data_IF_957871847255
#
_entry.id   IF_957871847255
#
_cell.length_a   1.000
_cell.length_b   1.000
_cell.length_c   1.000
_cell.angle_alpha   90.00
_cell.angle_beta   90.00
_cell.angle_gamma   90.00
#
_symmetry.space_group_name_H-M   'P 1'
#
loop_
_entity.id
_entity.type
_entity.pdbx_description
1 polymer ?
#
# COMPACT_ATOMS: atom_id res chain seq x y z
N UNK A 1 74.47 -41.36 48.89
CA UNK A 1 74.36 -40.55 47.59
C UNK A 1 73.17 -40.85 47.03
N UNK A 2 71.95 -39.92 47.44
CA UNK A 2 70.73 -40.49 46.39
C UNK A 2 69.65 -39.54 46.95
N UNK A 3 69.49 -38.33 45.89
CA UNK A 3 68.98 -36.89 45.81
C UNK A 3 67.25 -37.85 45.83
N UNK A 4 66.73 -36.95 46.89
CA UNK A 4 65.11 -36.99 46.44
C UNK A 4 64.63 -36.06 46.02
N UNK A 5 63.58 -36.43 44.88
CA UNK A 5 62.74 -35.37 44.02
C UNK A 5 61.52 -35.45 44.78
N UNK A 6 61.48 -34.24 45.08
CA UNK A 6 60.05 -33.72 45.29
C UNK A 6 59.08 -33.05 44.72
N UNK A 7 58.11 -33.83 44.10
CA UNK A 7 56.76 -33.49 43.29
C UNK A 7 55.82 -32.75 43.91
N UNK A 8 55.84 -31.43 43.15
CA UNK A 8 54.82 -30.20 43.96
C UNK A 8 53.46 -30.70 42.78
N UNK A 9 52.78 -30.86 43.08
CA UNK A 9 51.35 -30.93 42.34
C UNK A 9 50.93 -29.55 42.27
N UNK A 10 50.55 -29.04 41.19
CA UNK A 10 50.14 -27.63 40.51
C UNK A 10 48.92 -28.10 40.28
N UNK A 11 47.86 -27.54 41.42
CA UNK A 11 46.43 -27.75 41.12
C UNK A 11 45.58 -26.59 40.35
N UNK A 12 45.18 -26.86 38.95
CA UNK A 12 44.46 -26.13 38.12
C UNK A 12 43.11 -26.05 38.46
N UNK A 13 43.14 -24.41 39.11
CA UNK A 13 41.35 -24.16 39.26
C UNK A 13 41.41 -23.56 37.84
N UNK A 14 40.10 -24.00 37.23
CA UNK A 14 39.03 -23.75 36.45
C UNK A 14 38.14 -22.74 37.03
N UNK A 15 38.28 -22.07 36.26
CA UNK A 15 37.39 -20.72 36.89
C UNK A 15 36.90 -20.75 35.42
N UNK A 16 35.32 -21.36 35.79
CA UNK A 16 34.46 -21.31 34.70
C UNK A 16 33.83 -20.07 34.51
N UNK A 17 34.11 -19.46 33.49
CA UNK A 17 33.50 -17.79 33.00
C UNK A 17 31.97 -18.07 32.56
N UNK A 18 31.16 -17.97 33.24
CA UNK A 18 29.46 -18.00 32.93
C UNK A 18 29.49 -17.01 31.77
N UNK A 19 29.43 -17.13 30.49
CA UNK A 19 28.90 -15.99 29.97
C UNK A 19 27.54 -15.41 29.97
N UNK A 20 27.15 -14.62 30.72
CA UNK A 20 26.22 -13.99 30.80
C UNK A 20 25.48 -13.70 29.43
N UNK A 21 24.14 -14.29 28.83
CA UNK A 21 23.94 -13.63 27.69
C UNK A 21 23.84 -12.24 27.75
N UNK A 22 24.90 -11.48 26.70
CA UNK A 22 24.68 -10.25 26.40
C UNK A 22 22.61 -9.81 26.23
N UNK A 23 22.52 -9.05 27.49
CA UNK A 23 20.90 -8.24 26.71
C UNK A 23 21.49 -7.18 25.77
N UNK A 24 20.72 -7.45 24.80
CA UNK A 24 20.76 -6.59 23.60
C UNK A 24 20.21 -5.74 24.23
N UNK A 25 20.89 -4.48 24.58
CA UNK A 25 20.80 -2.98 25.22
C UNK A 25 19.19 -2.36 24.25
N UNK A 26 18.43 -2.78 24.85
CA UNK A 26 16.90 -1.47 24.51
C UNK A 26 17.61 -0.41 23.50
N UNK A 27 17.71 -0.09 22.44
CA UNK A 27 18.23 0.70 21.52
C UNK A 27 17.88 1.61 21.79
N UNK A 28 18.64 3.04 21.81
CA UNK A 28 18.46 4.78 21.99
C UNK A 28 17.30 4.73 20.74
N UNK A 29 16.93 4.10 20.32
CA UNK A 29 16.04 4.49 18.71
C UNK A 29 14.72 3.92 18.83
N UNK A 30 14.02 3.98 18.36
CA UNK A 30 12.74 3.83 17.41
C UNK A 30 13.01 3.70 16.14
N UNK A 31 12.64 2.68 15.64
CA UNK A 31 13.48 2.24 14.21
C UNK A 31 11.73 1.99 13.50
N UNK A 32 11.64 2.93 12.20
CA UNK A 32 10.86 2.40 11.25
C UNK A 32 11.40 2.29 9.97
N UNK A 33 10.92 1.26 9.39
CA UNK A 33 11.26 1.20 8.19
C UNK A 33 10.32 1.00 6.84
N UNK A 34 10.78 1.60 6.19
CA UNK A 34 10.35 2.01 4.41
C UNK A 34 10.66 0.96 3.61
N UNK A 35 10.10 0.27 3.06
CA UNK A 35 10.47 -1.00 1.90
C UNK A 35 9.75 -0.83 0.47
N UNK A 36 9.68 -0.20 -0.28
CA UNK A 36 9.09 -0.09 -1.10
C UNK A 36 9.75 -0.17 -2.34
N UNK A 37 8.84 0.37 -3.49
CA UNK A 37 9.43 0.35 -5.26
C UNK A 37 9.71 1.97 -5.26
N UNK A 38 11.18 1.72 -5.41
CA UNK A 38 11.78 3.46 -5.35
C UNK A 38 12.74 3.44 -6.73
N UNK A 39 12.56 2.52 -7.47
CA UNK A 39 12.81 2.75 -9.09
C UNK A 39 12.33 2.03 -10.24
N UNK A 40 10.89 1.16 -9.81
CA UNK A 40 10.24 0.26 -10.78
C UNK A 40 9.02 1.25 -11.72
N UNK A 41 8.16 0.85 -11.75
CA UNK A 41 6.66 0.85 -12.23
C UNK A 41 5.96 1.99 -11.06
N UNK A 42 5.54 1.67 -9.81
CA UNK A 42 5.26 2.63 -8.77
C UNK A 42 6.19 3.32 -8.28
N UNK A 43 7.31 3.28 -8.17
CA UNK A 43 8.27 4.65 -8.04
C UNK A 43 7.14 6.31 -7.38
N UNK A 44 6.37 6.62 -8.69
CA UNK A 44 5.88 7.45 -8.87
C UNK A 44 4.89 7.78 -8.06
N UNK A 45 3.95 7.04 -7.62
CA UNK A 45 2.86 6.69 -6.60
C UNK A 45 3.24 6.50 -5.79
N UNK A 46 4.15 5.86 -5.08
CA UNK A 46 4.47 5.71 -4.09
C UNK A 46 6.20 5.82 -3.23
N UNK A 47 7.15 5.74 -3.42
CA UNK A 47 8.48 5.40 -3.63
C UNK A 47 9.13 6.78 -2.95
N UNK A 48 9.76 7.93 -3.25
CA UNK A 48 10.33 9.14 -2.69
C UNK A 48 10.03 9.35 -1.73
N UNK A 49 8.19 9.83 -2.44
CA UNK A 49 7.29 10.34 -1.82
C UNK A 49 6.77 9.82 -0.50
N UNK A 50 6.58 8.76 0.27
CA UNK A 50 6.37 8.10 0.86
C UNK A 50 7.61 8.29 1.75
N UNK A 51 8.45 8.07 1.80
CA UNK A 51 9.32 7.92 2.53
C UNK A 51 9.42 9.38 3.16
N UNK A 52 9.24 10.82 2.39
CA UNK A 52 8.78 11.97 2.56
C UNK A 52 7.53 12.29 3.42
N UNK A 53 6.49 11.68 3.16
CA UNK A 53 5.20 11.46 3.89
C UNK A 53 5.64 11.22 5.41
N UNK A 54 6.13 9.95 5.58
CA UNK A 54 6.97 9.58 6.60
C UNK A 54 7.67 10.54 7.39
N UNK A 55 8.71 10.82 6.76
CA UNK A 55 9.49 12.05 7.50
C UNK A 55 8.50 13.42 8.33
N UNK A 56 7.54 13.62 7.24
CA UNK A 56 6.68 14.69 8.29
C UNK A 56 5.87 14.12 9.29
N UNK A 57 5.63 13.05 9.19
CA UNK A 57 4.74 13.08 10.14
C UNK A 57 5.43 12.74 11.28
N UNK A 58 6.86 11.95 11.10
CA UNK A 58 7.96 11.94 12.03
C UNK A 58 8.17 13.27 13.10
N UNK A 59 8.31 14.26 12.16
CA UNK A 59 8.60 15.75 12.25
C UNK A 59 7.48 15.90 13.17
N UNK A 60 6.05 16.06 12.74
CA UNK A 60 5.01 16.33 13.47
C UNK A 60 4.47 16.02 14.60
N UNK A 61 4.81 14.38 14.94
CA UNK A 61 4.91 13.89 15.98
C UNK A 61 6.10 14.26 16.92
N UNK A 62 7.21 15.30 16.85
CA UNK A 62 8.36 16.00 17.27
C UNK A 62 9.58 15.25 17.60
N UNK A 63 9.78 13.97 16.63
CA UNK A 63 11.33 13.23 16.31
C UNK A 63 11.34 12.17 17.47
N UNK A 64 10.76 12.24 18.72
CA UNK A 64 11.05 11.48 19.82
C UNK A 64 9.27 10.34 19.93
N UNK A 65 9.64 9.51 20.62
CA UNK A 65 8.85 8.66 21.75
C UNK A 65 9.59 8.16 22.47
N UNK A 66 8.77 7.51 23.66
CA UNK A 66 9.32 7.07 24.84
C UNK A 66 10.36 7.66 25.20
N UNK A 67 11.05 9.23 25.01
CA UNK A 67 12.46 9.65 25.56
C UNK A 67 13.24 9.02 24.11
N UNK A 68 12.88 8.40 23.46
CA UNK A 68 14.19 7.56 22.55
C UNK A 68 13.59 8.30 20.80
N UNK A 69 15.36 8.73 19.98
CA UNK A 69 14.56 9.17 18.88
C UNK A 69 14.26 8.41 17.75
N UNK A 70 13.20 8.95 16.77
CA UNK A 70 13.18 8.20 15.82
C UNK A 70 13.74 8.39 14.48
N UNK A 71 13.72 6.81 13.71
CA UNK A 71 15.14 6.73 12.85
C UNK A 71 14.01 6.18 11.66
N UNK A 72 14.24 6.32 10.50
CA UNK A 72 13.52 5.73 8.99
C UNK A 72 14.39 5.48 8.29
N UNK A 73 14.51 4.30 8.59
CA UNK A 73 15.48 3.72 7.05
C UNK A 73 14.47 3.21 5.91
N UNK A 74 15.01 3.29 4.71
CA UNK A 74 14.28 3.15 3.40
C UNK A 74 15.18 2.16 2.60
N UNK A 75 14.34 1.12 2.03
CA UNK A 75 15.26 0.14 0.53
C UNK A 75 14.02 0.08 -0.22
N UNK A 76 14.77 -0.22 -1.30
CA UNK A 76 13.91 -0.39 -2.77
C UNK A 76 14.36 -2.00 -2.98
N UNK A 77 12.55 -2.22 -2.90
CA UNK A 77 12.10 -3.92 -3.22
C UNK A 77 12.42 -4.61 -4.36
N UNK A 78 12.78 -3.56 -5.32
CA UNK A 78 12.02 -3.57 -7.10
C UNK A 78 11.19 -4.44 -7.57
N UNK A 79 10.15 -4.68 -7.10
CA UNK A 79 8.69 -5.23 -7.31
C UNK A 79 9.13 -6.98 -6.96
N UNK A 80 10.51 -7.50 -6.51
CA UNK A 80 10.41 -8.82 -6.13
C UNK A 80 10.37 -9.38 -4.45
N UNK A 81 9.66 -9.93 -4.59
CA UNK A 81 9.26 -10.76 -3.37
C UNK A 81 9.98 -11.16 -2.41
N UNK A 82 11.22 -11.56 -2.50
CA UNK A 82 12.52 -12.36 -2.10
C UNK A 82 13.32 -11.01 -1.43
N UNK A 83 13.24 -9.96 -2.09
CA UNK A 83 14.06 -9.20 -1.95
C UNK A 83 13.57 -8.01 -0.68
N UNK A 84 12.10 -7.90 -0.87
CA UNK A 84 11.74 -7.48 0.20
C UNK A 84 11.62 -7.60 1.38
N UNK A 85 11.14 -9.77 0.84
CA UNK A 85 11.45 -10.41 2.24
C UNK A 85 12.41 -10.37 3.12
N UNK A 86 13.86 -10.89 2.48
CA UNK A 86 14.99 -10.52 2.83
C UNK A 86 15.31 -9.13 3.75
N UNK A 87 15.19 -8.47 3.01
CA UNK A 87 15.93 -6.78 3.85
C UNK A 87 14.73 -6.15 5.17
N UNK A 88 13.10 -7.00 5.03
CA UNK A 88 12.72 -6.99 6.21
C UNK A 88 13.06 -7.45 7.07
N UNK A 89 13.42 -9.15 6.90
CA UNK A 89 14.36 -10.26 8.15
C UNK A 89 15.18 -9.55 8.70
N UNK A 90 16.25 -8.97 7.73
CA UNK A 90 17.38 -8.17 8.07
C UNK A 90 16.97 -6.99 9.01
N UNK A 91 16.35 -6.09 8.71
CA UNK A 91 15.84 -4.99 9.79
C UNK A 91 15.34 -5.76 10.93
N UNK A 92 14.45 -6.27 10.95
CA UNK A 92 14.22 -7.35 12.34
C UNK A 92 14.93 -7.98 13.11
N UNK A 93 16.25 -8.64 12.42
CA UNK A 93 16.95 -9.44 12.88
C UNK A 93 17.86 -8.46 13.87
N UNK A 94 18.73 -7.54 12.46
CA UNK A 94 20.00 -6.34 13.14
C UNK A 94 19.89 -5.28 12.96
N UNK A 95 18.73 -4.52 12.87
CA UNK A 95 17.99 -3.11 12.96
C UNK A 95 17.22 -2.74 13.81
N UNK A 96 16.56 -3.84 14.30
CA UNK A 96 15.79 -3.87 15.92
C UNK A 96 14.30 -3.00 15.24
N UNK A 97 14.51 -3.12 13.81
CA UNK A 97 13.08 -2.30 13.23
C UNK A 97 11.79 -2.79 14.25
N UNK A 98 11.30 -1.90 14.47
CA UNK A 98 9.67 -1.87 15.37
C UNK A 98 8.61 -1.87 14.29
N UNK A 99 8.39 -0.89 13.61
CA UNK A 99 7.32 -1.36 12.45
C UNK A 99 8.21 -1.49 11.12
N UNK A 100 7.35 -2.04 10.23
CA UNK A 100 7.57 -1.20 8.76
C UNK A 100 6.21 -0.90 7.71
N UNK A 101 6.87 0.17 7.07
CA UNK A 101 5.53 0.32 5.84
C UNK A 101 5.87 -0.02 4.34
N UNK A 102 5.15 0.06 3.42
CA UNK A 102 5.45 -0.10 2.27
C UNK A 102 4.94 -1.38 1.70
N UNK A 103 5.69 -1.85 0.89
CA UNK A 103 5.40 -3.16 0.10
C UNK A 103 3.72 -3.30 -0.99
N UNK A 104 4.34 -1.99 -2.22
CA UNK A 104 3.69 -1.36 -2.51
C UNK A 104 3.37 -2.61 -4.18
N UNK A 105 3.84 -3.69 -4.29
CA UNK A 105 3.51 -4.78 -4.93
C UNK A 105 2.67 -5.71 -4.17
N UNK A 106 1.66 -6.69 -4.32
CA UNK A 106 0.83 -7.04 -3.81
C UNK A 106 1.72 -8.80 -3.44
N UNK A 107 2.50 -9.25 -4.27
CA UNK A 107 3.38 -10.52 -4.01
C UNK A 107 4.39 -10.13 -2.99
N UNK A 108 4.76 -8.85 -3.43
CA UNK A 108 5.82 -7.97 -2.10
C UNK A 108 5.03 -8.17 -0.72
N UNK A 109 3.90 -7.75 -0.62
CA UNK A 109 3.34 -7.37 0.92
C UNK A 109 3.05 -8.63 1.26
N UNK A 110 2.88 -9.81 0.53
CA UNK A 110 2.24 -11.25 0.84
C UNK A 110 3.57 -11.44 1.95
N UNK A 111 4.59 -11.66 0.65
CA UNK A 111 6.07 -12.13 1.41
C UNK A 111 6.49 -11.59 2.99
N UNK A 112 6.14 -10.41 3.10
CA UNK A 112 6.39 -9.41 3.85
C UNK A 112 5.58 -9.31 5.09
N UNK A 113 4.34 -9.59 5.12
CA UNK A 113 3.58 -9.50 5.88
C UNK A 113 3.64 -11.61 6.54
N UNK A 114 4.15 -12.29 5.79
CA UNK A 114 4.46 -13.53 6.58
C UNK A 114 5.89 -13.68 7.23
N UNK A 115 6.96 -12.29 6.80
CA UNK A 115 8.10 -11.89 8.14
C UNK A 115 7.87 -11.22 8.88
N UNK A 116 6.43 -10.36 8.64
CA UNK A 116 5.84 -9.38 10.14
C UNK A 116 5.12 -10.77 10.96
N UNK A 117 4.52 -11.60 10.09
CA UNK A 117 3.91 -12.42 11.17
C UNK A 117 4.91 -13.32 12.27
N UNK A 118 5.94 -14.20 11.64
CA UNK A 118 6.70 -14.31 12.06
C UNK A 118 8.33 -13.95 13.09
N UNK A 119 8.42 -12.90 12.77
CA UNK A 119 8.83 -11.85 13.73
C UNK A 119 8.11 -11.20 14.58
N UNK A 120 7.19 -10.98 14.24
CA UNK A 120 5.99 -10.40 15.56
C UNK A 120 6.92 -8.69 15.57
N UNK A 121 7.01 -8.09 14.01
CA UNK A 121 7.13 -6.73 13.68
C UNK A 121 5.79 -5.93 13.30
N UNK A 122 5.29 -5.23 13.87
CA UNK A 122 4.49 -4.43 12.76
C UNK A 122 4.42 -3.98 11.65
N UNK A 123 3.39 -4.41 10.71
CA UNK A 123 3.82 -4.00 9.25
C UNK A 123 2.24 -2.97 8.26
N UNK A 124 2.72 -2.29 8.10
CA UNK A 124 1.78 -1.26 7.21
C UNK A 124 2.03 -1.62 5.77
N UNK A 125 1.48 -2.08 5.57
CA UNK A 125 1.05 -2.79 3.78
C UNK A 125 0.21 -1.55 3.13
N UNK A 126 1.47 -0.69 2.39
CA UNK A 126 0.63 0.54 1.42
C UNK A 126 0.58 0.49 0.43
N UNK A 127 -0.05 0.61 -0.34
CA UNK A 127 -0.41 0.76 -2.05
C UNK A 127 0.08 -0.67 -2.58
N UNK A 128 -0.23 -1.67 -1.93
CA UNK A 128 -0.50 -3.24 -2.00
C UNK A 128 -1.94 -3.09 -2.30
N UNK A 129 -2.54 -3.41 -3.14
CA UNK A 129 -4.28 -3.69 -3.25
C UNK A 129 -4.64 -4.93 -2.96
N UNK A 130 -3.92 -5.87 -3.03
CA UNK A 130 -4.29 -7.31 -2.98
C UNK A 130 -5.41 -7.70 -1.54
N UNK A 131 -6.72 -7.89 -1.99
CA UNK A 131 -7.34 -8.28 -0.59
C UNK A 131 -6.98 -9.77 0.06
N UNK A 132 -6.19 -10.22 -0.57
CA UNK A 132 -5.81 -11.45 -0.04
C UNK A 132 -4.66 -11.19 1.43
N UNK A 133 -4.53 -10.13 1.61
CA UNK A 133 -3.65 -9.56 2.63
C UNK A 133 -4.13 -9.36 3.65
N UNK A 134 -5.50 -9.34 4.20
CA UNK A 134 -6.55 -9.09 5.18
C UNK A 134 -7.58 -10.56 5.37
N UNK A 135 -7.35 -11.17 3.77
CA UNK A 135 -7.93 -12.77 3.86
C UNK A 135 -7.30 -14.29 4.22
N UNK A 136 -7.06 -15.05 3.06
CA UNK A 136 -6.09 -16.04 3.02
C UNK A 136 -5.05 -15.76 3.79
N UNK A 137 -4.31 -14.34 3.76
CA UNK A 137 -2.53 -13.89 3.51
C UNK A 137 -2.24 -13.13 5.05
N UNK A 138 -3.67 -13.06 5.75
CA UNK A 138 -3.61 -12.25 7.32
C UNK A 138 -2.86 -12.87 8.08
N UNK A 139 -2.49 -11.84 8.65
CA UNK A 139 -1.37 -12.37 9.97
C UNK A 139 -1.78 -10.94 11.24
N UNK A 140 -1.46 -11.78 12.60
CA UNK A 140 -1.90 -10.92 13.69
C UNK A 140 -1.08 -9.11 13.70
N UNK A 141 0.21 -9.17 12.75
CA UNK A 141 0.61 -8.23 12.79
C UNK A 141 1.05 -7.09 11.72
N UNK A 142 0.00 -7.48 10.70
CA UNK A 142 -0.21 -6.77 8.90
C UNK A 142 -1.71 -5.77 9.57
N UNK A 143 -1.55 -4.96 8.91
CA UNK A 143 -2.56 -3.61 8.40
C UNK A 143 -2.77 -3.36 7.09
N UNK A 144 -3.48 -3.49 6.33
CA UNK A 144 -3.78 -3.22 4.87
C UNK A 144 -4.19 -1.91 4.96
N UNK A 145 -3.73 -1.11 4.40
CA UNK A 145 -3.77 0.45 4.39
C UNK A 145 -4.46 1.40 3.27
N UNK A 146 -4.70 2.36 3.68
CA UNK A 146 -5.23 2.82 2.10
C UNK A 146 -6.47 2.31 1.18
N UNK A 147 -6.31 0.84 0.52
CA UNK A 147 -7.46 1.02 -0.17
C UNK A 147 -6.94 -1.07 -0.57
N UNK A 148 -8.21 -1.93 -0.61
CA UNK A 148 -7.87 -3.11 -1.16
C UNK A 148 -8.89 -3.30 -3.11
N UNK A 149 -8.47 -4.49 -3.59
CA UNK A 149 -8.83 -4.45 -4.54
C UNK A 149 -10.71 -4.50 -4.31
N UNK A 150 -11.29 -5.05 -3.54
CA UNK A 150 -12.56 -5.13 -3.07
C UNK A 150 -13.00 -3.41 -3.18
N UNK A 151 -12.33 -2.48 -2.51
CA UNK A 151 -12.77 -1.16 -2.74
C UNK A 151 -12.73 -0.60 -3.63
N UNK A 152 -11.80 -0.96 -4.40
CA UNK A 152 -11.46 -0.28 -5.90
C UNK A 152 -12.74 -0.39 -7.16
N UNK A 153 -12.84 -2.03 -6.71
CA UNK A 153 -13.87 -2.56 -7.77
C UNK A 153 -15.16 -2.29 -7.41
N UNK A 154 -15.33 -2.20 -5.75
CA UNK A 154 -17.14 -1.58 -5.71
C UNK A 154 -17.46 -0.29 -6.07
N UNK A 155 -16.29 0.92 -6.15
CA UNK A 155 -16.20 1.96 -6.37
C UNK A 155 -16.14 2.26 -8.01
N UNK A 156 -15.11 1.52 -8.76
CA UNK A 156 -15.02 2.04 -10.39
C UNK A 156 -15.81 1.33 -10.86
N UNK A 157 -15.96 -0.29 -11.10
CA UNK A 157 -16.35 -1.31 -11.91
C UNK A 157 -18.23 -0.93 -11.55
N UNK A 158 -18.55 -0.24 -10.26
CA UNK A 158 -19.92 -0.30 -10.31
C UNK A 158 -20.00 1.23 -10.66
N UNK A 159 -19.23 1.95 -11.04
CA UNK A 159 -19.79 3.64 -11.46
C UNK A 159 -20.16 3.01 -13.12
N UNK A 160 -19.05 2.30 -13.61
CA UNK A 160 -19.20 2.16 -14.94
C UNK A 160 -20.35 1.17 -15.50
N UNK A 161 -20.74 -0.23 -14.63
CA UNK A 161 -21.28 -1.04 -15.20
C UNK A 161 -23.36 -0.47 -15.25
N UNK A 162 -23.39 0.70 -13.98
CA UNK A 162 -24.20 1.09 -13.99
C UNK A 162 -24.82 2.23 -15.07
N UNK A 163 -23.80 2.73 -15.85
CA UNK A 163 -23.85 4.04 -16.56
C UNK A 163 -23.95 2.75 -18.03
N UNK A 164 -23.85 1.55 -18.04
CA UNK A 164 -24.51 0.81 -19.13
C UNK A 164 -23.48 0.02 -19.70
N UNK A 165 -22.10 0.19 -18.96
CA UNK A 165 -21.07 -0.67 -19.68
C UNK A 165 -20.77 -2.57 -18.86
N UNK A 166 -22.24 -3.04 -19.91
CA UNK A 166 -22.54 -4.17 -19.58
C UNK A 166 -21.33 -5.60 -20.40
N UNK A 167 -20.38 -4.92 -20.85
CA UNK A 167 -19.35 -6.04 -21.59
C UNK A 167 -18.04 -5.82 -21.32
N UNK A 168 -17.21 -6.46 -20.64
CA UNK A 168 -16.14 -6.15 -19.94
C UNK A 168 -15.01 -7.34 -20.78
N UNK A 169 -13.82 -6.60 -21.11
CA UNK A 169 -12.66 -6.92 -21.05
C UNK A 169 -11.16 -6.20 -20.69
N UNK A 170 -10.66 -7.61 -20.31
CA UNK A 170 -9.62 -6.97 -18.83
C UNK A 170 -7.91 -7.51 -19.64
N UNK A 171 -7.20 -5.75 -19.26
CA UNK A 171 -5.85 -5.78 -19.87
C UNK A 171 -5.43 -5.91 -18.42
N UNK A 172 -4.80 -7.21 -17.82
CA UNK A 172 -4.37 -7.48 -16.69
C UNK A 172 -2.79 -8.02 -16.14
N UNK A 173 -2.87 -7.19 -15.11
CA UNK A 173 -1.57 -7.02 -14.58
C UNK A 173 -0.95 -8.71 -13.99
N UNK A 174 0.08 -9.74 -15.25
CA UNK A 174 0.56 -10.61 -14.69
C UNK A 174 0.93 -11.19 -13.56
N UNK A 175 0.86 -10.95 -12.37
CA UNK A 175 0.84 -11.36 -11.16
C UNK A 175 -0.54 -11.00 -9.86
N UNK A 176 -0.61 -11.31 -8.79
CA UNK A 176 -1.90 -11.71 -7.50
C UNK A 176 -2.16 -10.48 -7.96
N UNK A 177 -1.80 -8.96 -7.82
CA UNK A 177 -2.46 -7.79 -8.00
C UNK A 177 -3.58 -7.66 -9.05
N UNK A 178 -3.05 -7.54 -10.41
CA UNK A 178 -3.86 -7.70 -11.55
C UNK A 178 -4.97 -9.35 -11.63
N UNK A 179 -4.27 -9.99 -10.82
CA UNK A 179 -5.69 -11.44 -10.66
C UNK A 179 -6.79 -10.98 -9.78
N UNK A 180 -6.55 -10.51 -8.41
CA UNK A 180 -7.32 -9.87 -7.74
C UNK A 180 -8.06 -8.87 -7.99
N UNK A 181 -7.35 -8.19 -8.72
CA UNK A 181 -8.08 -6.71 -8.94
C UNK A 181 -9.31 -7.45 -10.35
N UNK A 182 -9.07 -8.12 -11.49
CA UNK A 182 -9.80 -8.46 -12.20
C UNK A 182 -10.61 -9.22 -11.52
N UNK A 183 -10.58 -10.07 -10.99
CA UNK A 183 -11.75 -10.88 -10.41
C UNK A 183 -12.73 -10.59 -9.32
N UNK A 184 -12.16 -9.35 -8.87
CA UNK A 184 -13.08 -8.19 -7.83
C UNK A 184 -14.09 -7.28 -8.91
N UNK A 185 -13.90 -6.85 -9.74
CA UNK A 185 -14.25 -5.82 -10.96
C UNK A 185 -14.91 -6.75 -11.70
N UNK A 186 -15.06 -8.28 -12.19
CA UNK A 186 -15.78 -9.31 -12.43
C UNK A 186 -16.64 -9.40 -11.87
N UNK A 187 -16.62 -9.74 -10.36
CA UNK A 187 -17.77 -10.19 -9.51
C UNK A 187 -18.86 -9.08 -9.57
N UNK A 188 -18.03 -7.32 -9.18
CA UNK A 188 -18.93 -6.32 -9.23
C UNK A 188 -19.73 -6.23 -10.16
N UNK A 189 -19.11 -6.12 -11.44
CA UNK A 189 -19.77 -6.87 -13.06
C UNK A 189 -21.19 -7.41 -13.09
N UNK A 190 -20.69 -8.80 -12.90
CA UNK A 190 -21.93 -9.39 -12.90
C UNK A 190 -23.00 -9.67 -11.79
N UNK A 191 -22.57 -9.07 -10.34
CA UNK A 191 -24.12 -8.64 -9.73
C UNK A 191 -24.44 -7.59 -10.02
N UNK A 192 -24.40 -6.25 -11.35
CA UNK A 192 -24.91 -5.45 -11.62
C UNK A 192 -25.57 -5.84 -12.92
N UNK A 193 -25.43 -7.08 -13.31
CA UNK A 193 -26.40 -7.93 -14.94
C UNK A 193 -25.29 -7.40 -15.58
N UNK A 194 -24.09 -7.64 -15.79
CA UNK A 194 -22.59 -7.44 -16.59
C UNK A 194 -22.14 -8.83 -16.87
N UNK A 195 -21.04 -8.80 -17.78
CA UNK A 195 -20.64 -9.99 -18.07
C UNK A 195 -18.64 -9.86 -18.43
N UNK A 196 -18.00 -10.19 -17.82
CA UNK A 196 -16.42 -10.34 -18.54
C UNK A 196 -16.58 -10.94 -19.98
N UNK A 197 -15.65 -10.73 -21.02
CA UNK A 197 -15.41 -11.48 -22.32
C UNK A 197 -14.18 -12.11 -22.41
N UNK A 198 -13.42 -12.10 -21.03
CA UNK A 198 -12.38 -12.69 -21.07
C UNK A 198 -11.49 -11.77 -20.43
N UNK A 199 -9.96 -11.70 -20.58
CA UNK A 199 -8.88 -10.87 -20.31
C UNK A 199 -7.57 -11.59 -21.07
N UNK A 200 -6.62 -10.37 -21.16
CA UNK A 200 -5.27 -10.75 -21.47
C UNK A 200 -4.24 -10.09 -20.64
N UNK A 201 -3.28 -11.03 -20.39
CA UNK A 201 -2.15 -11.01 -19.42
C UNK A 201 -1.06 -10.20 -19.36
N UNK A 202 -0.21 -9.35 -19.09
CA UNK A 202 0.70 -8.56 -19.68
C UNK A 202 1.77 -8.58 -18.44
N UNK A 203 2.64 -9.10 -18.56
CA UNK A 203 3.86 -8.87 -17.53
C UNK A 203 4.22 -7.34 -17.21
N UNK A 204 4.27 -7.04 -15.68
CA UNK A 204 4.86 -6.24 -15.73
C UNK A 204 5.63 -5.03 -15.69
N UNK A 205 5.80 -3.73 -16.27
CA UNK A 205 7.17 -3.37 -17.09
C UNK A 205 6.61 -3.71 -18.56
N UNK A 206 6.04 -3.60 -18.90
CA UNK A 206 5.84 -3.91 -20.42
C UNK A 206 5.93 -2.84 -20.85
N UNK A 207 6.23 -2.30 -22.14
CA UNK A 207 6.57 -1.56 -23.08
C UNK A 207 5.75 -1.27 -24.10
N UNK A 208 5.35 -2.00 -24.86
CA UNK A 208 4.82 -2.16 -25.90
C UNK A 208 3.18 -3.27 -25.60
N UNK A 209 2.59 -2.20 -25.80
CA UNK A 209 0.88 -3.03 -25.27
C UNK A 209 0.19 -3.39 -26.86
N UNK A 210 0.86 -2.83 -27.61
CA UNK A 210 0.12 -3.29 -29.02
C UNK A 210 -0.98 -4.52 -29.41
N UNK A 211 -0.16 -5.80 -29.23
CA UNK A 211 -0.48 -7.19 -29.44
C UNK A 211 -1.69 -7.47 -28.06
N UNK A 212 -1.28 -7.03 -27.15
CA UNK A 212 -2.42 -7.25 -25.82
C UNK A 212 -3.64 -6.02 -26.02
N UNK A 213 -3.58 -5.29 -26.67
CA UNK A 213 -4.74 -4.34 -26.99
C UNK A 213 -5.47 -4.63 -28.39
N UNK A 214 -4.90 -5.23 -29.74
CA UNK A 214 -5.45 -5.47 -30.43
C UNK A 214 -6.28 -7.07 -30.07
N UNK A 215 -6.16 -7.91 -29.44
CA UNK A 215 -6.15 -8.57 -28.59
C UNK A 215 -8.00 -8.21 -27.74
N UNK A 216 -7.92 -7.57 -26.93
CA UNK A 216 -9.15 -6.38 -26.10
C UNK A 216 -9.99 -6.01 -27.32
N UNK A 217 -9.53 -5.39 -28.32
CA UNK A 217 -9.92 -4.72 -29.66
C UNK A 217 -11.08 -6.06 -30.28
N UNK A 218 -10.74 -6.98 -30.01
CA UNK A 218 -11.46 -8.64 -31.17
C UNK A 218 -12.06 -8.70 -30.32
N UNK A 219 -12.37 -8.80 -29.01
CA UNK A 219 -13.38 -8.99 -28.11
C UNK A 219 -15.01 -8.95 -28.16
N UNK A 220 -14.85 -7.23 -28.73
CA UNK A 220 -15.62 -6.45 -28.85
C UNK A 220 -16.60 -5.89 -27.53
N UNK A 221 -16.24 -6.06 -26.36
CA UNK A 221 -16.63 -5.17 -25.55
C UNK A 221 -16.39 -4.01 -25.34
N UNK A 222 -17.53 -3.27 -24.36
CA UNK A 222 -18.30 -1.89 -24.18
C UNK A 222 -17.01 -0.91 -23.64
N UNK A 223 -16.20 -2.15 -22.27
CA UNK A 223 -15.57 -1.60 -21.38
C UNK A 223 -14.26 -2.62 -21.91
N UNK A 224 -13.08 -1.77 -21.23
CA UNK A 224 -11.38 -1.73 -21.29
C UNK A 224 -11.56 -2.17 -19.56
N UNK A 225 -11.36 -2.84 -18.92
CA UNK A 225 -10.92 -3.11 -17.76
C UNK A 225 -9.36 -2.89 -17.51
N UNK A 226 -9.03 -1.49 -17.08
CA UNK A 226 -7.20 -1.21 -16.78
C UNK A 226 -6.99 -2.39 -15.29
N UNK A 227 -6.99 -3.61 -15.48
CA UNK A 227 -6.33 -3.97 -14.12
C UNK A 227 -4.86 -3.83 -14.03
N UNK A 228 -4.20 -3.47 -14.15
CA UNK A 228 -2.53 -2.25 -14.21
C UNK A 228 -2.31 -1.27 -13.17
N UNK A 229 -1.68 -0.67 -13.08
CA UNK A 229 -1.35 0.64 -12.34
C UNK A 229 0.24 1.04 -12.76
N UNK A 230 0.09 2.22 -12.11
CA UNK A 230 1.24 3.35 -12.68
C UNK A 230 1.87 3.67 -14.14
N UNK A 231 3.06 3.29 -13.76
CA UNK A 231 3.64 3.39 -15.67
C UNK A 231 2.74 2.50 -16.45
N UNK A 232 2.43 1.07 -16.09
CA UNK A 232 1.75 0.25 -17.17
C UNK A 232 0.34 0.95 -17.46
N UNK A 233 -0.07 1.56 -16.34
CA UNK A 233 -1.49 2.06 -16.55
C UNK A 233 -1.28 3.37 -17.61
N UNK A 234 -0.37 4.12 -17.05
CA UNK A 234 -0.64 5.48 -18.06
C UNK A 234 -0.04 4.94 -19.48
N UNK A 235 0.84 4.06 -19.85
CA UNK A 235 1.51 3.62 -21.14
C UNK A 235 0.27 2.94 -21.70
N UNK A 236 -0.22 1.92 -21.28
CA UNK A 236 -1.77 0.85 -21.97
C UNK A 236 -2.36 1.99 -22.22
N UNK A 237 -2.82 2.65 -21.32
CA UNK A 237 -3.91 4.16 -21.99
C UNK A 237 -3.51 4.84 -22.99
N UNK A 238 -2.59 5.18 -23.10
CA UNK A 238 -1.72 6.07 -24.14
C UNK A 238 -2.10 5.56 -25.41
N UNK A 239 -1.42 4.10 -25.39
CA UNK A 239 -1.57 3.14 -26.65
C UNK A 239 -2.43 2.61 -27.07
N UNK A 240 -4.05 2.58 -26.09
CA UNK A 240 -4.95 2.05 -26.45
C UNK A 240 -5.86 3.78 -27.25
N UNK A 241 -5.80 4.76 -26.90
CA UNK A 241 -5.88 5.96 -27.66
C UNK A 241 -5.11 6.24 -28.72
N UNK A 242 -4.46 6.01 -28.89
CA UNK A 242 -2.94 6.23 -30.58
C UNK A 242 -4.13 5.09 -31.29
N UNK A 243 -4.21 3.76 -30.66
CA UNK A 243 -4.40 2.52 -31.56
C UNK A 243 -6.10 2.69 -31.95
N UNK A 244 -7.05 4.14 -31.29
CA UNK A 244 -8.13 4.16 -31.37
C UNK A 244 -9.61 3.28 -30.42
N UNK A 245 -8.94 2.29 -29.84
CA UNK A 245 -9.60 1.88 -28.60
C UNK A 245 -10.43 2.47 -28.50
N UNK A 246 -10.17 3.79 -27.69
CA UNK A 246 -11.16 4.08 -26.48
C UNK A 246 -12.00 4.96 -27.13
N UNK A 247 -12.17 4.70 -28.53
CA UNK A 247 -13.35 5.45 -28.96
C UNK A 247 -14.57 4.26 -29.52
N UNK A 248 -14.19 2.83 -29.46
CA UNK A 248 -15.21 1.87 -29.10
C UNK A 248 -15.24 1.30 -27.77
N UNK A 249 -14.41 1.58 -27.21
CA UNK A 249 -14.21 1.10 -25.69
C UNK A 249 -14.22 1.42 -24.78
N UNK A 250 -15.30 1.64 -23.58
CA UNK A 250 -14.86 2.37 -22.73
C UNK A 250 -13.19 2.35 -21.66
N UNK A 251 -12.23 3.04 -21.25
CA UNK A 251 -11.36 2.94 -20.29
C UNK A 251 -11.71 2.86 -19.24
N UNK A 252 -11.84 1.48 -18.12
CA UNK A 252 -12.16 1.86 -16.57
C UNK A 252 -10.61 2.07 -16.03
N UNK A 253 -10.49 3.01 -15.37
CA UNK A 253 -9.33 3.16 -14.50
C UNK A 253 -9.09 2.06 -13.06
N UNK A 254 -8.80 1.04 -12.88
CA UNK A 254 -9.74 0.14 -11.93
C UNK A 254 -8.25 0.66 -10.67
N UNK A 255 -7.50 0.83 -10.57
CA UNK A 255 -6.21 1.64 -10.11
C UNK A 255 -5.46 2.79 -10.82
N UNK A 256 -6.28 4.23 -10.25
CA UNK A 256 -5.10 4.84 -11.19
C UNK A 256 -4.98 5.97 -9.78
N UNK A 257 -3.59 6.83 -10.26
CA UNK A 257 -3.60 7.66 -8.87
C UNK A 257 -3.41 9.41 -9.99
N UNK A 258 -3.41 10.33 -8.93
CA UNK A 258 -3.78 11.35 -9.08
C UNK A 258 -1.68 12.19 -10.20
N UNK A 259 -1.07 11.20 -10.01
CA UNK A 259 0.21 11.24 -10.48
C UNK A 259 0.33 11.08 -12.31
N UNK A 260 -0.51 9.65 -12.09
CA UNK A 260 -1.10 9.09 -13.08
C UNK A 260 -1.86 10.07 -14.48
N UNK A 261 -2.36 10.75 -13.47
CA UNK A 261 -3.53 11.24 -14.30
C UNK A 261 -2.90 13.10 -14.90
N UNK A 262 -1.78 13.06 -14.02
CA UNK A 262 -0.56 14.35 -14.11
C UNK A 262 0.08 14.25 -15.39
N UNK A 263 0.86 13.08 -15.41
CA UNK A 263 1.20 12.41 -16.48
C UNK A 263 0.88 12.41 -17.60
N UNK A 264 -0.40 11.95 -18.13
CA UNK A 264 -1.26 11.89 -19.00
C UNK A 264 -1.93 13.00 -19.62
N UNK A 265 -1.97 13.92 -18.48
CA UNK A 265 -2.76 15.20 -19.28
C UNK A 265 -4.26 14.89 -19.39
N UNK A 266 -4.89 16.02 -18.73
CA UNK A 266 -6.78 16.34 -18.42
C UNK A 266 -7.04 15.73 -20.19
N UNK A 267 -6.41 16.04 -21.17
CA UNK A 267 -6.76 15.97 -22.77
C UNK A 267 -7.11 14.24 -22.69
N UNK A 268 -6.13 13.95 -22.41
CA UNK A 268 -6.00 12.33 -22.35
C UNK A 268 -6.94 11.74 -21.40
N UNK A 269 -7.44 11.95 -20.37
CA UNK A 269 -7.51 11.66 -19.09
C UNK A 269 -8.91 11.82 -18.78
N UNK A 270 -9.75 12.66 -19.18
CA UNK A 270 -10.63 13.58 -19.20
C UNK A 270 -11.91 12.02 -18.86
N UNK A 271 -13.25 12.22 -18.51
CA UNK A 271 -14.08 11.16 -18.17
C UNK A 271 -13.99 10.11 -17.46
N UNK A 272 -12.00 9.43 -17.33
CA UNK A 272 -11.90 8.22 -16.31
C UNK A 272 -12.56 8.22 -14.76
N UNK A 273 -13.32 7.24 -14.98
CA UNK A 273 -13.88 6.89 -13.67
C UNK A 273 -12.11 6.32 -12.67
N UNK A 274 -11.99 6.62 -11.41
CA UNK A 274 -11.24 5.48 -10.23
C UNK A 274 -11.95 6.00 -9.11
N UNK A 275 -11.00 5.34 -8.50
CA UNK A 275 -11.49 5.41 -7.09
C UNK A 275 -10.06 5.49 -6.02
N UNK A 276 -10.46 6.03 -5.11
CA UNK A 276 -9.65 6.97 -4.52
C UNK A 276 -9.51 7.12 -2.73
N UNK A 277 -9.22 6.42 -1.94
CA UNK A 277 -9.07 6.86 -0.35
C UNK A 277 -9.17 8.20 -0.01
N UNK A 278 -8.06 9.31 -0.80
CA UNK A 278 -7.86 10.30 -0.33
C UNK A 278 -7.56 11.26 -1.95
N UNK A 279 -7.86 12.95 -1.56
CA UNK A 279 -7.82 13.41 -2.54
C UNK A 279 -7.02 14.93 -1.86
N UNK A 280 -5.93 15.63 -2.34
CA UNK A 280 -5.31 16.58 -2.00
C UNK A 280 -6.42 17.72 -1.91
N UNK A 281 -7.46 17.80 -2.60
CA UNK A 281 -8.36 19.27 -2.67
C UNK A 281 -9.96 18.97 -1.99
N UNK A 282 -9.86 17.73 -0.99
CA UNK A 282 -11.15 17.56 0.02
C UNK A 282 -11.76 18.29 0.37
N UNK A 283 -10.50 19.05 1.37
CA UNK A 283 -11.12 19.85 2.63
C UNK A 283 -10.13 20.78 2.96
N UNK A 284 -10.11 21.85 4.21
CA UNK A 284 -9.02 22.80 4.73
C UNK A 284 -7.76 21.41 4.85
N UNK A 285 -7.62 20.39 5.91
CA UNK A 285 -6.53 20.07 6.42
C UNK A 285 -5.96 19.46 4.85
N UNK A 286 -6.25 18.67 4.02
CA UNK A 286 -6.35 17.83 3.50
C UNK A 286 -5.46 19.24 2.41
N UNK A 287 -5.89 19.88 2.21
CA UNK A 287 -4.80 21.48 1.39
C UNK A 287 -3.69 22.07 2.10
N UNK A 288 -4.33 22.09 3.81
CA UNK A 288 -2.92 22.36 4.55
C UNK A 288 -1.80 21.55 4.48
N UNK A 289 -2.14 19.88 4.48
CA UNK A 289 -0.94 19.11 4.51
C UNK A 289 -0.23 19.40 3.21
N UNK A 290 -1.28 18.83 2.30
CA UNK A 290 -0.70 19.03 0.45
C UNK A 290 0.64 19.87 0.58
N UNK A 291 -0.28 21.34 1.21
CA UNK A 291 1.09 22.66 0.68
C UNK A 291 2.31 22.39 1.06
N UNK A 292 2.07 21.57 2.34
CA UNK A 292 3.62 21.35 2.80
C UNK A 292 4.34 20.32 2.53
N UNK A 293 3.21 19.13 1.95
CA UNK A 293 4.21 17.92 1.34
C UNK A 293 4.50 18.49 -0.54
N UNK A 294 3.88 19.57 -1.27
CA UNK A 294 4.12 20.25 -2.41
C UNK A 294 5.26 20.92 -1.75
N UNK A 295 5.73 21.53 -1.15
CA UNK A 295 6.72 22.65 -1.02
C UNK A 295 7.79 21.91 -0.98
N UNK A 296 7.74 20.42 -0.57
CA UNK A 296 9.33 19.52 -0.19
C UNK A 296 9.22 18.72 -2.18
N UNK A 297 8.27 17.87 -2.46
CA UNK A 297 8.28 17.41 -3.48
C UNK A 297 7.73 17.67 -4.80
N UNK A 298 7.16 18.93 -5.44
CA UNK A 298 6.90 19.98 -6.45
C UNK A 298 6.06 19.23 -6.90
N UNK A 299 5.04 17.78 -6.53
CA UNK A 299 3.58 17.33 -7.00
C UNK A 299 3.03 17.26 -6.11
N UNK A 300 1.72 16.89 -5.86
CA UNK A 300 0.51 16.84 -5.28
C UNK A 300 0.62 14.92 -4.44
N UNK A 301 -0.04 15.04 -3.42
CA UNK A 301 0.61 13.73 -3.01
C UNK A 301 -0.55 12.77 -3.77
N UNK A 302 -0.06 11.29 -3.40
CA UNK A 302 -1.42 10.62 -4.33
C UNK A 302 -1.94 10.00 -2.51
N UNK A 303 -2.36 9.03 -2.90
CA UNK A 303 -3.56 8.84 -1.47
C UNK A 303 -2.52 7.51 -0.88
N UNK A 304 -1.98 7.10 -1.49
CA UNK A 304 -0.45 6.16 -0.51
C UNK A 304 0.40 7.22 0.28
N UNK A 305 1.09 8.00 -0.88
CA UNK A 305 1.97 8.80 0.09
C UNK A 305 1.23 9.95 1.22
N UNK A 306 -0.06 9.84 1.23
CA UNK A 306 -0.74 10.76 2.67
C UNK A 306 -1.11 9.64 3.57
N UNK A 307 -1.21 8.01 3.33
CA UNK A 307 -1.41 7.16 3.81
C UNK A 307 -0.04 6.81 4.88
N UNK A 308 0.95 6.84 3.85
CA UNK A 308 2.05 7.00 4.87
C UNK A 308 2.42 7.72 5.96
N UNK A 309 2.29 9.27 5.88
CA UNK A 309 1.72 10.03 6.73
C UNK A 309 1.35 9.48 8.41
N UNK A 310 -0.50 9.35 7.46
CA UNK A 310 -1.17 8.60 8.91
C UNK A 310 -1.16 7.53 9.67
N UNK A 311 -0.24 6.31 8.70
CA UNK A 311 -0.29 5.40 9.09
C UNK A 311 1.40 5.29 10.40
N UNK A 312 2.02 5.98 9.81
CA UNK A 312 3.22 6.88 10.54
C UNK A 312 3.18 7.51 11.96
N UNK A 313 2.54 8.12 11.47
CA UNK A 313 1.35 8.66 13.10
C UNK A 313 0.63 8.20 13.83
N UNK A 314 -0.22 7.53 13.40
CA UNK A 314 -0.93 6.44 14.20
C UNK A 314 -0.14 5.18 14.71
N UNK A 315 0.42 4.76 14.35
CA UNK A 315 1.73 4.22 14.93
C UNK A 315 2.71 4.71 16.18
N UNK A 316 3.05 5.36 15.66
CA UNK A 316 3.86 6.51 17.29
C UNK A 316 3.23 6.96 18.52
N UNK A 317 1.40 7.60 17.62
CA UNK A 317 0.64 7.45 18.98
C UNK A 317 -0.38 6.31 19.56
N UNK A 318 0.02 5.32 18.95
CA UNK A 318 -0.18 4.10 19.37
C UNK A 318 0.98 3.60 20.53
N UNK A 319 2.30 3.60 20.25
CA UNK A 319 3.56 3.63 20.62
C UNK A 319 3.24 4.00 22.88
N UNK A 320 3.31 5.46 21.90
CA UNK A 320 2.85 6.71 22.71
C UNK A 320 1.56 6.35 24.28
N UNK A 321 0.50 5.96 23.41
CA UNK A 321 -0.24 5.45 23.99
C UNK A 321 -0.42 4.41 25.35
N UNK A 322 0.70 3.16 24.78
CA UNK A 322 0.78 1.91 25.32
C UNK A 322 1.92 2.00 26.47
N UNK A 323 2.94 2.92 26.26
CA UNK A 323 3.87 3.31 26.56
C UNK A 323 5.43 2.57 26.62
N UNK A 324 4.75 1.60 25.56
CA UNK A 324 6.27 0.45 24.66
C UNK A 324 6.14 -0.01 23.50
N UNK A 325 7.07 -0.03 22.58
CA UNK A 325 7.27 -0.46 21.28
C UNK A 325 7.29 -1.97 21.79
N UNK A 326 6.42 -2.92 22.72
CA UNK A 326 5.78 -4.23 22.11
C UNK A 326 4.99 -4.25 21.84
N UNK A 327 5.13 -4.85 20.22
CA UNK A 327 4.29 -5.24 18.68
C UNK A 327 3.14 -5.93 19.45
N UNK A 328 2.83 -6.62 20.85
CA UNK A 328 1.78 -7.31 20.44
C UNK A 328 0.68 -5.91 21.41
N UNK A 329 0.78 -5.37 22.13
CA UNK A 329 0.45 -4.09 22.49
C UNK A 329 0.18 -3.25 22.00
N UNK A 330 1.25 -2.76 21.02
CA UNK A 330 1.37 -1.48 20.12
C UNK A 330 -0.42 -2.12 19.17
N UNK A 331 -0.16 -3.42 18.48
CA UNK A 331 -1.30 -3.75 17.34
C UNK A 331 -2.51 -3.81 17.90
N UNK A 332 -2.92 -4.50 19.53
CA UNK A 332 -3.67 -4.04 19.65
C UNK A 332 -4.29 -2.34 20.21
N UNK A 333 -3.54 -1.94 20.85
CA UNK A 333 -4.00 -0.30 20.59
C UNK A 333 -4.61 0.00 19.11
N UNK A 334 -3.36 -0.50 18.05
CA UNK A 334 -4.02 0.09 16.80
C UNK A 334 -5.43 -0.28 16.27
N UNK A 335 -5.88 -1.13 16.35
CA UNK A 335 -7.10 -1.74 16.58
C UNK A 335 -8.31 -1.11 17.39
N UNK A 336 -7.81 -0.72 18.64
CA UNK A 336 -8.53 -0.04 19.81
C UNK A 336 -8.61 1.44 19.17
N UNK A 337 -7.84 1.77 18.64
CA UNK A 337 -8.25 3.73 18.44
C UNK A 337 -8.68 4.08 17.17
N UNK A 338 -9.42 4.95 17.15
CA UNK A 338 -9.26 5.80 16.01
C UNK A 338 -8.46 7.10 15.54
N UNK A 339 -8.76 6.21 14.44
CA UNK A 339 -7.84 7.49 13.48
C UNK A 339 -8.48 8.63 12.72
N UNK A 340 -7.56 9.60 13.36
CA UNK A 340 -8.67 11.19 13.27
C UNK A 340 -6.81 11.97 12.32
N UNK A 341 -6.96 12.40 11.32
CA UNK A 341 -5.91 13.10 10.59
C UNK A 341 -5.97 13.50 9.69
N UNK A 342 -5.15 14.30 8.65
CA UNK A 342 -5.49 15.10 7.37
C UNK A 342 -5.89 13.67 6.25
N UNK A 343 -5.96 12.14 6.78
CA UNK A 343 -6.29 11.33 5.72
C UNK A 343 -7.30 11.02 6.16
N UNK A 344 -7.94 11.12 7.45
CA UNK A 344 -9.37 10.18 7.52
C UNK A 344 -9.98 10.80 9.17
N UNK A 345 -11.03 11.37 9.34
CA UNK A 345 -11.96 11.60 10.54
C UNK A 345 -12.45 10.00 10.50
N UNK A 346 -12.40 9.74 12.11
CA UNK A 346 -13.16 8.56 12.50
C UNK A 346 -12.90 7.20 11.76
N UNK A 347 -11.79 6.91 11.11
CA UNK A 347 -11.08 5.82 10.71
C UNK A 347 -11.02 4.76 11.70
N UNK A 348 -10.84 3.45 11.37
CA UNK A 348 -10.36 2.34 12.00
C UNK A 348 -9.74 1.10 11.75
N UNK A 349 -9.24 0.30 12.39
CA UNK A 349 -8.59 -0.81 11.89
C UNK A 349 -9.17 -2.04 12.44
N UNK A 350 -10.00 -2.36 11.28
CA UNK A 350 -11.03 -3.84 11.77
C UNK A 350 -9.85 -4.94 12.18
N UNK A 351 -11.05 -6.14 12.58
CA UNK A 351 -10.60 -7.50 13.05
C UNK A 351 -9.74 -8.39 12.39
N UNK A 352 -9.61 -8.29 11.12
CA UNK A 352 -8.79 -8.80 9.90
C UNK A 352 -7.80 -7.83 9.44
N UNK A 353 -7.45 -6.38 10.03
CA UNK A 353 -6.78 -5.87 9.74
C UNK A 353 -6.46 -4.73 8.43
N UNK A 354 -8.36 -4.97 7.53
CA UNK A 354 -8.71 -3.40 6.88
C UNK A 354 -8.72 -2.67 7.89
N UNK A 355 -7.79 -1.33 7.64
CA UNK A 355 -8.04 -0.08 7.61
C UNK A 355 -9.22 0.68 7.32
N UNK A 356 -10.79 0.56 7.94
CA UNK A 356 -11.57 0.89 7.20
C UNK A 356 -11.76 2.92 7.28
N UNK A 357 -12.17 3.25 6.32
CA UNK A 357 -12.33 4.82 5.57
C UNK A 357 -13.34 5.25 4.61
N UNK A 358 -14.08 6.26 4.29
CA UNK A 358 -14.28 6.83 3.32
C UNK A 358 -13.56 6.05 1.95
N UNK A 359 -13.97 5.68 0.61
CA UNK A 359 -13.32 5.98 -0.69
C UNK A 359 -14.37 6.62 -1.02
N UNK A 360 -13.66 7.12 -2.30
CA UNK A 360 -13.96 8.53 -3.09
C UNK A 360 -14.86 8.00 -4.87
N UNK A 361 -15.48 7.48 -5.51
CA UNK A 361 -15.15 7.58 -6.57
C UNK A 361 -15.43 9.20 -7.08
N UNK A 362 -14.26 9.02 -8.01
CA UNK A 362 -13.79 10.53 -8.87
C UNK A 362 -14.04 10.22 -10.54
N UNK A 363 -14.20 11.67 -10.70
CA UNK A 363 -14.26 11.47 -12.35
C UNK A 363 -13.44 12.33 -12.66
N UNK A 364 -12.50 12.51 -13.98
CA UNK A 364 -11.53 13.24 -14.07
C UNK A 364 -12.39 14.42 -14.85
N UNK A 365 -12.17 15.41 -14.61
CA UNK A 365 -12.19 17.13 -15.32
C UNK A 365 -11.89 16.88 -16.54
N UNK A 366 -12.76 17.46 -17.52
CA UNK A 366 -12.46 17.96 -18.97
C UNK A 366 -11.35 19.70 -18.34
N UNK A 367 -10.29 19.90 -19.58
CA UNK A 367 -9.13 20.77 -19.77
C UNK A 367 -10.01 22.00 -19.01
N UNK A 368 -11.31 22.16 -19.53
CA UNK A 368 -12.82 23.72 -19.46
C UNK A 368 -13.16 23.74 -17.76
N UNK A 369 -12.52 22.31 -17.23
CA UNK A 369 -13.55 22.56 -15.52
C UNK A 369 -12.48 22.76 -15.08
N UNK A 370 -11.15 22.75 -15.15
CA UNK A 370 -10.32 22.28 -14.36
C UNK A 370 -9.58 23.96 -14.05
N UNK A 371 -9.69 24.53 -12.88
CA UNK A 371 -9.71 26.25 -12.72
C UNK A 371 -8.14 26.31 -12.23
N UNK A 372 -6.97 25.61 -11.83
CA UNK A 372 -5.86 25.54 -11.04
C UNK A 372 -4.78 24.24 -11.11
N UNK A 373 -3.48 24.28 -11.27
CA UNK A 373 -2.91 23.22 -10.99
C UNK A 373 -3.41 22.03 -10.00
N UNK A 374 -3.50 20.94 -10.76
CA UNK A 374 -3.32 19.77 -9.93
C UNK A 374 -5.44 19.32 -9.38
N UNK A 375 -6.12 20.20 -10.20
CA UNK A 375 -7.75 20.48 -9.93
C UNK A 375 -8.04 19.21 -10.80
N UNK A 376 -8.04 17.73 -10.52
CA UNK A 376 -8.38 16.99 -11.61
C UNK A 376 -9.47 16.35 -11.34
N UNK A 377 -10.03 16.61 -10.29
CA UNK A 377 -10.79 15.33 -10.18
C UNK A 377 -12.61 16.25 -9.88
N UNK A 378 -13.66 15.06 -10.07
CA UNK A 378 -14.75 15.51 -9.40
C UNK A 378 -14.91 14.69 -8.40
N UNK A 379 -15.63 14.61 -7.43
CA UNK A 379 -16.34 13.66 -6.57
C UNK A 379 -17.29 13.24 -7.41
N UNK A 380 -17.98 12.27 -7.46
CA UNK A 380 -18.77 11.81 -8.05
C UNK A 380 -19.72 10.66 -7.15
N UNK A 381 -19.09 9.67 -6.27
CA UNK A 381 -19.60 9.21 -4.69
C UNK A 381 -18.88 9.31 -3.80
N UNK A 382 -19.36 9.53 -2.65
CA UNK A 382 -18.87 9.26 -1.33
C UNK A 382 -18.99 7.62 -0.78
N UNK A 383 -18.62 6.51 -1.08
CA UNK A 383 -18.65 5.45 -0.12
C UNK A 383 -18.35 5.10 1.04
N UNK A 384 -19.14 4.85 1.79
CA UNK A 384 -18.96 4.74 3.50
C UNK A 384 -17.67 3.98 3.13
N UNK A 385 -16.99 3.76 4.48
CA UNK A 385 -16.00 2.20 4.40
C UNK A 385 -16.65 0.84 4.51
N UNK A 386 -17.76 0.76 5.50
CA UNK A 386 -18.71 -0.73 5.05
C UNK A 386 -18.99 -1.02 4.07
N UNK A 387 -19.39 0.02 3.07
CA UNK A 387 -19.82 -0.19 1.86
C UNK A 387 -18.66 -0.45 1.04
N UNK A 388 -17.20 0.19 0.77
CA UNK A 388 -16.16 0.32 0.35
C UNK A 388 -15.31 -0.93 0.34
N UNK A 389 -15.20 -1.39 1.34
CA UNK A 389 -14.33 -2.81 1.89
C UNK A 389 -15.20 -3.99 2.12
N UNK A 390 -16.45 -3.96 2.16
CA UNK A 390 -17.46 -5.15 2.38
C UNK A 390 -17.11 -5.58 3.39
N UNK A 391 -17.81 -6.52 3.74
CA UNK A 391 -17.99 -7.41 5.65
C UNK A 391 -16.68 -8.27 5.21
N UNK A 392 -16.10 -8.56 6.72
CA UNK A 392 -15.12 -9.96 6.74
C UNK A 392 -15.83 -10.83 6.13
N UNK A 393 -14.84 -11.44 4.99
CA UNK A 393 -14.78 -13.03 4.53
C UNK A 393 -14.91 -14.16 5.02
N UNK A 394 -14.36 -13.86 6.24
CA UNK A 394 -14.28 -15.48 6.96
C UNK A 394 -13.10 -16.04 6.62
N UNK A 395 -12.53 -15.63 5.43
CA UNK A 395 -11.18 -16.00 5.50
C UNK A 395 -9.66 -16.32 6.10
N UNK A 396 -9.97 -15.02 6.59
CA UNK A 396 -8.88 -14.47 7.94
C UNK A 396 -9.20 -15.41 8.98
N UNK A 397 -7.93 -16.60 9.60
CA UNK A 397 -7.90 -17.33 10.39
C UNK A 397 -8.21 -16.82 12.07
N UNK A 398 -7.47 -15.68 11.78
CA UNK A 398 -7.29 -14.65 13.09
C UNK A 398 -8.53 -13.85 13.37
N UNK A 399 -8.96 -13.50 12.42
CA UNK A 399 -10.25 -12.61 12.38
C UNK A 399 -11.62 -13.32 13.29
N UNK A 400 -12.53 -12.92 13.76
CA UNK A 400 -13.77 -13.56 14.11
C UNK A 400 -14.69 -13.66 13.75
N UNK A 401 -15.41 -14.89 13.43
CA UNK A 401 -16.08 -15.41 12.48
C UNK A 401 -17.33 -14.79 12.50
#
# INVERSE_FOLDING_TARGET
MKKQLSLSALALALAGAFAAPAAMAAGNEVVIGDIDDMSGVYADVIGQGGVEAAKMAIADFGGTVLGKKIVLLSADHQNKPDVGASKFREWADQNGVNMVLGGSNTGVSIAMSKVAGAKKVPFMAIGAAGASLTNEDCTPYSVHYAYDTTALANGTASAIVNEGGKSWYFLTADYAFGTQLRDAATGVVQKHGGKSLGEVRVPLGTTDFSSFLLQAQGSNAQVLGLANAGNDFTNSLKAAQEFGITKKMKPAALLAFISDIHSLGLKTAQGLYLTTGWYWDTNADTRAWSKRYFSVMKKEATMNQAAYYSATLNYLNAVKAVGTTDPDKVMAQLKKQKINDMFVKGGYIRADGVMIHPMYVMQVKKPADSKYPWDYYKIVKTMPGEEAFGPITGKCKIAPK
#
